data_IF_506210753393
#
_entry.id   IF_506210753393
#
_cell.length_a   1.000
_cell.length_b   1.000
_cell.length_c   1.000
_cell.angle_alpha   90.00
_cell.angle_beta   90.00
_cell.angle_gamma   90.00
#
_symmetry.space_group_name_H-M   'P 1'
#
loop_
_entity.id
_entity.type
_entity.pdbx_description
1 polymer ?
#
# COMPACT_ATOMS: atom_id res chain seq x y z
N UNK A 1 -23.67 17.86 -1.30
CA UNK A 1 -21.33 17.94 -1.71
C UNK A 1 -20.87 17.08 -1.20
N UNK A 2 -19.81 16.12 -2.18
CA UNK A 2 -19.76 15.28 -1.57
C UNK A 2 -18.44 15.38 -0.49
N UNK A 3 -18.56 14.75 0.96
CA UNK A 3 -17.59 14.72 1.48
C UNK A 3 -16.28 14.30 1.53
N UNK A 4 -15.14 14.68 1.98
CA UNK A 4 -13.53 14.76 1.30
C UNK A 4 -13.06 13.65 2.24
N UNK A 5 -11.96 13.30 1.78
CA UNK A 5 -10.90 12.14 3.02
C UNK A 5 -10.65 12.95 4.10
N UNK A 6 -10.72 12.80 5.58
CA UNK A 6 -10.27 12.68 6.58
C UNK A 6 -8.93 12.76 6.38
N UNK A 7 -8.09 13.66 7.57
CA UNK A 7 -6.74 13.94 7.41
C UNK A 7 -6.14 12.45 7.89
N UNK A 8 -6.80 11.57 8.76
CA UNK A 8 -6.31 10.12 9.29
C UNK A 8 -6.13 9.56 8.02
N UNK A 9 -7.41 8.98 6.99
CA UNK A 9 -7.30 8.42 5.84
C UNK A 9 -6.07 9.43 4.42
N UNK A 10 -5.89 10.18 4.42
CA UNK A 10 -5.07 10.87 4.13
C UNK A 10 -3.53 10.84 4.61
N UNK A 11 -2.98 10.83 5.33
CA UNK A 11 -2.31 10.40 6.53
C UNK A 11 -1.60 8.78 6.34
N UNK A 12 -2.88 8.20 5.96
CA UNK A 12 -2.85 6.01 6.35
C UNK A 12 -2.12 5.84 4.65
N UNK A 13 -2.84 6.93 3.57
CA UNK A 13 -2.17 6.97 2.62
C UNK A 13 -0.81 6.86 2.12
N UNK A 14 -0.67 8.34 2.35
CA UNK A 14 0.54 8.53 1.78
C UNK A 14 1.76 7.64 3.16
N UNK A 15 1.73 7.56 4.07
CA UNK A 15 2.29 6.73 4.90
C UNK A 15 2.88 5.20 4.07
N UNK A 16 1.82 4.48 3.96
CA UNK A 16 1.39 3.13 3.19
C UNK A 16 2.48 3.64 1.72
N UNK A 17 1.79 4.58 1.14
CA UNK A 17 2.31 4.88 -0.39
C UNK A 17 3.94 4.84 -0.28
N UNK A 18 4.59 5.24 0.94
CA UNK A 18 5.90 5.82 0.78
C UNK A 18 6.89 4.83 1.47
N UNK A 19 6.02 3.61 1.80
CA UNK A 19 6.67 2.76 2.68
C UNK A 19 6.82 1.06 1.54
N UNK A 20 5.88 1.26 0.90
CA UNK A 20 5.74 0.19 -0.57
C UNK A 20 7.39 0.57 -1.19
N UNK A 21 7.48 1.41 -1.88
CA UNK A 21 8.65 1.03 -2.41
C UNK A 21 10.36 1.04 -1.93
N UNK A 22 10.08 1.16 -0.34
CA UNK A 22 11.44 1.16 0.42
C UNK A 22 11.09 -0.37 0.86
N UNK A 23 10.20 -1.63 0.58
CA UNK A 23 9.81 -2.69 1.10
C UNK A 23 10.43 -3.20 -0.35
N UNK A 24 10.43 -2.86 -1.71
CA UNK A 24 10.74 -3.28 -2.84
C UNK A 24 12.36 -3.40 -2.68
N UNK A 25 12.67 -2.02 -2.24
CA UNK A 25 14.41 -1.85 -2.39
C UNK A 25 14.86 -2.23 -1.18
N UNK A 26 14.24 -3.27 -0.35
CA UNK A 26 15.10 -4.12 0.47
C UNK A 26 14.70 -5.37 0.63
N UNK A 27 13.47 -5.68 -0.39
CA UNK A 27 13.52 -7.40 -0.71
C UNK A 27 14.41 -8.26 -0.74
N UNK A 28 15.03 -7.74 -1.98
CA UNK A 28 16.82 -8.46 -2.15
C UNK A 28 17.54 -8.94 -0.92
N UNK A 29 17.34 -8.43 0.28
CA UNK A 29 18.54 -8.66 0.56
C UNK A 29 17.99 -9.45 2.08
N UNK A 30 17.04 -10.43 1.76
CA UNK A 30 16.18 -10.89 2.92
C UNK A 30 17.07 -12.43 1.62
N UNK A 31 17.11 -12.47 0.47
CA UNK A 31 17.88 -13.62 -0.30
C UNK A 31 19.35 -13.31 -0.22
N UNK A 32 20.21 -12.53 -0.24
CA UNK A 32 21.56 -12.01 0.12
C UNK A 32 22.12 -12.84 1.53
N UNK A 33 21.25 -12.35 2.61
CA UNK A 33 21.70 -12.65 3.51
C UNK A 33 20.94 -14.08 3.93
N UNK A 34 20.04 -14.92 3.55
CA UNK A 34 19.81 -16.00 3.52
C UNK A 34 20.71 -16.87 3.05
N UNK A 35 21.34 -16.80 1.63
CA UNK A 35 22.14 -17.27 1.20
C UNK A 35 23.96 -17.45 1.45
N UNK A 36 23.91 -16.51 2.10
CA UNK A 36 25.73 -16.14 2.87
C UNK A 36 25.32 -17.51 3.96
N UNK A 37 24.65 -17.17 4.97
CA UNK A 37 24.15 -18.34 5.98
C UNK A 37 24.27 -19.68 5.65
N UNK A 38 23.55 -19.50 4.30
CA UNK A 38 23.57 -21.31 4.12
C UNK A 38 24.56 -21.67 3.00
N UNK A 39 25.82 -20.87 2.90
CA UNK A 39 26.89 -20.60 2.61
C UNK A 39 27.91 -20.86 4.15
N UNK A 40 27.60 -21.15 5.38
CA UNK A 40 28.64 -20.95 5.78
C UNK A 40 29.38 -19.74 6.20
N UNK A 41 28.79 -18.65 5.63
CA UNK A 41 29.51 -17.39 5.19
C UNK A 41 28.52 -16.34 6.67
N UNK A 42 29.47 -15.10 7.02
CA UNK A 42 28.79 -14.10 7.36
C UNK A 42 27.88 -13.28 6.80
N UNK A 43 26.71 -12.63 6.59
CA UNK A 43 26.22 -11.80 5.87
C UNK A 43 26.59 -10.46 5.75
N UNK A 44 26.35 -9.64 5.19
CA UNK A 44 27.36 -8.37 5.10
C UNK A 44 26.64 -6.99 5.82
N UNK A 45 27.28 -6.58 6.74
CA UNK A 45 26.28 -6.00 8.17
C UNK A 45 24.89 -5.21 7.40
N UNK A 46 24.59 -4.52 5.67
CA UNK A 46 23.97 -3.77 5.41
C UNK A 46 22.55 -5.04 5.04
N UNK A 47 23.42 -6.11 4.25
CA UNK A 47 21.92 -6.76 3.88
C UNK A 47 21.02 -6.97 5.51
N UNK A 48 22.45 -7.06 6.36
CA UNK A 48 21.10 -7.66 7.74
C UNK A 48 20.41 -6.38 8.14
N UNK A 49 20.88 -4.92 8.24
CA UNK A 49 20.03 -3.70 8.14
C UNK A 49 19.06 -3.63 7.42
N UNK A 50 18.90 -4.13 6.11
CA UNK A 50 18.02 -3.92 5.05
C UNK A 50 16.53 -4.84 5.45
N UNK A 51 17.65 -6.47 6.11
CA UNK A 51 16.57 -7.05 5.79
C UNK A 51 15.90 -7.16 7.39
N UNK A 52 16.28 -6.67 8.30
CA UNK A 52 15.38 -6.05 9.28
C UNK A 52 14.58 -5.17 8.95
N UNK A 53 15.04 -4.11 8.21
CA UNK A 53 14.03 -2.90 7.87
C UNK A 53 12.75 -3.19 6.68
N UNK A 54 12.96 -4.29 5.86
CA UNK A 54 12.17 -4.93 5.39
C UNK A 54 11.13 -5.71 5.92
N UNK A 55 11.33 -7.21 7.45
CA UNK A 55 10.89 -7.60 7.87
C UNK A 55 10.10 -6.34 8.33
N UNK A 56 10.63 -5.45 9.32
CA UNK A 56 9.53 -4.44 10.49
C UNK A 56 8.92 -3.52 9.67
N UNK A 57 9.32 -3.10 8.55
CA UNK A 57 8.12 -2.17 7.86
C UNK A 57 7.41 -2.91 7.27
N UNK A 58 7.39 -4.70 6.63
CA UNK A 58 6.35 -5.22 6.21
C UNK A 58 5.29 -5.28 7.46
N UNK A 59 5.58 -5.27 8.68
CA UNK A 59 4.93 -5.93 9.70
C UNK A 59 4.15 -4.94 9.69
N UNK A 60 4.75 -3.75 9.81
CA UNK A 60 3.78 -2.48 10.26
C UNK A 60 3.30 -1.62 8.87
N UNK A 61 3.41 -1.90 7.71
CA UNK A 61 2.09 -1.63 6.65
C UNK A 61 1.41 -2.73 6.49
N UNK A 62 1.65 -3.93 7.39
CA UNK A 62 0.32 -4.85 7.42
C UNK A 62 -0.60 -4.41 8.14
N UNK A 63 -0.11 -4.20 9.21
CA UNK A 63 -1.09 -2.97 10.90
C UNK A 63 -1.66 -2.39 10.00
N UNK A 64 -1.24 -1.12 9.35
CA UNK A 64 -1.58 0.42 8.74
C UNK A 64 -2.56 -0.40 7.47
N UNK A 65 -2.33 -1.27 6.55
CA UNK A 65 -3.51 -1.36 6.08
C UNK A 65 -4.56 -1.89 6.49
N UNK A 66 -4.54 -2.61 7.56
CA UNK A 66 -5.61 -3.15 8.79
C UNK A 66 -6.45 -2.11 9.37
N UNK A 67 -5.74 -0.81 9.55
CA UNK A 67 -6.07 0.19 10.38
C UNK A 67 -6.91 1.05 9.38
N UNK A 68 -6.11 1.11 7.89
CA UNK A 68 -7.41 1.68 7.01
C UNK A 68 -8.38 1.24 6.24
N UNK A 69 -8.41 -0.75 6.59
CA UNK A 69 -9.73 -0.73 5.98
C UNK A 69 -10.81 -0.88 6.91
N UNK A 70 -10.16 -0.78 8.30
CA UNK A 70 -10.94 -0.63 9.38
C UNK A 70 -11.68 0.55 9.13
N UNK A 71 -11.07 1.78 9.09
CA UNK A 71 -11.48 3.56 8.61
C UNK A 71 -12.10 3.16 7.55
N UNK A 72 -11.91 2.55 6.38
CA UNK A 72 -12.96 2.39 5.25
C UNK A 72 -14.40 1.60 5.57
N UNK A 73 -14.09 0.80 6.35
CA UNK A 73 -15.60 0.22 6.90
C UNK A 73 -16.48 1.42 7.24
N UNK A 74 -15.82 2.34 7.88
CA UNK A 74 -16.41 2.70 9.42
C UNK A 74 -16.84 3.80 9.25
N UNK A 75 -15.95 4.50 7.74
CA UNK A 75 -16.46 5.86 7.02
C UNK A 75 -16.32 5.49 5.87
N UNK A 76 -17.55 4.95 5.11
CA UNK A 76 -17.68 4.67 3.74
C UNK A 76 -17.31 6.00 2.84
N UNK A 77 -16.92 5.82 2.05
CA UNK A 77 -17.06 7.18 1.15
C UNK A 77 -18.12 7.22 0.37
N UNK A 78 -19.13 8.62 0.45
CA UNK A 78 -20.33 9.11 0.09
C UNK A 78 -20.09 8.82 -1.49
N UNK A 79 -20.82 8.13 -1.81
CA UNK A 79 -21.39 7.20 -2.96
C UNK A 79 -21.01 8.46 -4.07
N UNK A 80 -19.75 7.93 -4.83
CA UNK A 80 -19.48 8.75 -6.00
C UNK A 80 -20.64 8.55 -7.57
N UNK A 81 -20.73 9.18 -8.11
CA UNK A 81 -22.14 8.84 -9.06
C UNK A 81 -22.03 7.72 -9.47
N UNK A 82 -23.16 6.74 -9.55
CA UNK A 82 -23.05 5.32 -9.91
C UNK A 82 -23.26 5.42 -11.40
N UNK A 83 -22.06 4.00 -11.77
CA UNK A 83 -22.44 4.38 -12.87
C UNK A 83 -21.45 3.94 -13.93
N UNK A 84 -20.61 4.59 -13.87
CA UNK A 84 -19.20 4.77 -15.18
C UNK A 84 -18.44 3.88 -14.94
N UNK A 85 -18.10 3.32 -15.79
CA UNK A 85 -16.59 2.26 -16.14
C UNK A 85 -15.28 2.27 -15.71
N UNK A 86 -14.92 3.77 -15.14
CA UNK A 86 -13.37 4.12 -14.74
C UNK A 86 -14.07 4.28 -13.34
N UNK A 87 -15.30 4.64 -12.24
CA UNK A 87 -15.50 4.54 -11.53
C UNK A 87 -15.07 2.97 -10.94
N UNK A 88 -16.40 1.74 -11.58
CA UNK A 88 -16.01 0.38 -11.30
C UNK A 88 -14.50 -0.45 -11.60
N UNK A 89 -13.58 0.49 -12.13
CA UNK A 89 -12.33 -0.28 -12.75
C UNK A 89 -11.72 0.46 -11.14
N UNK A 90 -11.71 1.72 -10.77
CA UNK A 90 -11.12 2.44 -9.79
C UNK A 90 -11.39 1.19 -8.45
N UNK A 91 -12.46 1.42 -7.98
CA UNK A 91 -12.85 0.38 -7.15
C UNK A 91 -12.30 -0.92 -6.77
N UNK A 92 -12.50 -1.73 -8.29
CA UNK A 92 -11.82 -3.04 -8.14
C UNK A 92 -10.20 -2.59 -8.13
N UNK A 93 -9.26 -1.99 -8.39
CA UNK A 93 -8.23 -1.56 -8.36
C UNK A 93 -7.85 -1.39 -6.85
N UNK A 94 -8.68 -0.81 -6.15
CA UNK A 94 -8.62 -0.39 -4.81
C UNK A 94 -8.82 -1.55 -3.49
N UNK A 95 -9.83 -2.25 -4.28
CA UNK A 95 -9.99 -3.57 -3.39
C UNK A 95 -8.81 -4.86 -3.80
N UNK A 96 -8.48 -5.06 -5.54
CA UNK A 96 -7.06 -5.36 -5.19
C UNK A 96 -5.71 -5.06 -4.62
N UNK A 97 -5.54 -4.16 -4.29
CA UNK A 97 -4.63 -3.19 -3.55
C UNK A 97 -5.15 -3.59 -2.03
N UNK A 98 -6.03 -3.80 -1.45
CA UNK A 98 -6.12 -4.23 -0.34
C UNK A 98 -5.83 -5.36 0.27
N UNK A 99 -6.64 -6.46 -0.90
CA UNK A 99 -6.46 -8.07 -0.70
C UNK A 99 -4.64 -8.17 -1.00
N UNK A 100 -4.21 -7.42 -2.17
CA UNK A 100 -2.51 -8.29 -2.52
C UNK A 100 -1.82 -7.58 -1.08
N UNK A 101 -1.97 -6.37 -0.85
CA UNK A 101 -0.76 -5.58 0.07
C UNK A 101 -0.73 -6.44 2.09
N UNK A 102 -2.40 -6.48 2.08
CA UNK A 102 -2.53 -7.69 3.40
C UNK A 102 -2.08 -9.05 3.26
N UNK A 103 -2.27 -9.85 1.84
CA UNK A 103 -1.91 -10.77 1.72
C UNK A 103 -0.42 -10.81 1.72
N UNK A 104 -0.09 -10.07 1.05
CA UNK A 104 1.76 -9.67 1.09
C UNK A 104 2.45 -9.73 2.37
N UNK A 105 1.72 -8.99 3.41
CA UNK A 105 1.90 -9.04 4.49
C UNK A 105 1.82 -10.28 5.56
N UNK A 106 1.23 -10.67 5.29
CA UNK A 106 0.94 -12.72 5.33
C UNK A 106 1.61 -13.23 5.02
N UNK A 107 2.00 -13.52 4.31
CA UNK A 107 3.40 -13.77 3.39
C UNK A 107 4.27 -13.76 3.85
N UNK A 108 4.91 -12.54 4.34
CA UNK A 108 6.56 -12.34 4.94
C UNK A 108 6.28 -12.26 5.97
N UNK A 109 5.21 -12.55 7.02
CA UNK A 109 4.99 -13.17 8.51
C UNK A 109 5.27 -14.46 8.37
N UNK A 110 4.41 -15.34 7.71
CA UNK A 110 4.81 -16.72 7.62
C UNK A 110 6.15 -17.01 6.64
N UNK A 111 6.85 -16.40 5.85
CA UNK A 111 8.20 -16.68 5.38
C UNK A 111 8.82 -16.96 6.59
N UNK A 112 9.12 -15.62 7.57
CA UNK A 112 9.83 -14.76 8.73
C UNK A 112 9.62 -16.25 9.77
N UNK A 113 8.35 -16.52 10.01
CA UNK A 113 8.51 -17.04 11.46
C UNK A 113 7.51 -18.61 11.63
N UNK A 114 7.11 -18.81 10.27
CA UNK A 114 6.34 -19.86 10.41
C UNK A 114 7.33 -21.15 9.05
N UNK A 115 7.11 -20.93 7.95
CA UNK A 115 7.87 -21.29 6.64
C UNK A 115 8.00 -20.83 5.40
N UNK A 116 9.42 -20.82 5.09
CA UNK A 116 10.17 -19.92 4.40
C UNK A 116 9.53 -20.74 3.14
N UNK A 117 9.32 -21.69 2.33
CA UNK A 117 8.71 -22.00 1.43
C UNK A 117 7.99 -21.49 0.55
N UNK A 118 6.95 -20.52 1.49
CA UNK A 118 6.05 -19.10 0.42
C UNK A 118 7.02 -18.17 -0.05
N UNK A 119 8.21 -18.14 0.26
CA UNK A 119 8.91 -16.91 0.08
C UNK A 119 9.18 -16.66 -2.04
N UNK A 120 9.16 -17.70 -2.46
CA UNK A 120 8.78 -17.14 -3.68
C UNK A 120 7.34 -16.77 -4.45
N UNK A 121 6.36 -17.17 -3.73
CA UNK A 121 4.96 -16.72 -3.66
C UNK A 121 5.45 -15.15 -3.02
N UNK A 122 6.12 -14.76 -2.42
CA UNK A 122 5.80 -13.26 -1.63
C UNK A 122 6.69 -12.40 -2.83
N UNK A 123 7.54 -13.30 -3.48
CA UNK A 123 8.38 -12.26 -4.11
C UNK A 123 7.58 -11.84 -5.40
N UNK A 124 6.94 -12.96 -6.11
CA UNK A 124 6.00 -13.15 -6.73
C UNK A 124 4.68 -12.12 -7.07
N UNK A 125 4.24 -12.07 -5.52
CA UNK A 125 3.34 -10.71 -5.10
C UNK A 125 3.55 -9.44 -5.21
N UNK A 126 5.45 -9.01 -4.69
CA UNK A 126 5.85 -8.14 -4.41
C UNK A 126 5.81 -7.30 -6.54
N UNK A 127 6.16 -7.78 -7.55
CA UNK A 127 5.93 -7.63 -8.90
C UNK A 127 4.53 -7.16 -8.96
N UNK A 128 3.77 -7.86 -8.54
CA UNK A 128 2.15 -7.82 -9.17
C UNK A 128 1.75 -6.35 -8.25
N UNK A 129 2.17 -6.30 -6.86
CA UNK A 129 2.23 -5.39 -6.33
C UNK A 129 2.57 -3.94 -7.16
N UNK A 130 3.97 -3.96 -7.73
CA UNK A 130 4.49 -3.13 -8.62
C UNK A 130 3.72 -2.45 -9.98
N UNK A 131 3.26 -3.78 -10.63
CA UNK A 131 2.98 -3.38 -11.95
C UNK A 131 1.28 -3.06 -10.98
N UNK A 132 0.25 -3.23 -9.71
CA UNK A 132 -0.69 -2.14 -9.44
C UNK A 132 -0.16 -0.89 -9.43
N UNK A 133 0.23 -0.61 -8.96
CA UNK A 133 1.34 0.91 -8.21
C UNK A 133 1.29 1.37 -9.60
N UNK A 134 2.16 0.96 -10.49
CA UNK A 134 2.80 1.68 -11.74
C UNK A 134 1.44 1.90 -12.36
N UNK A 135 -0.34 0.93 -12.18
CA UNK A 135 -1.12 1.43 -13.50
C UNK A 135 -1.78 2.51 -12.26
N UNK A 136 -1.39 2.23 -10.94
CA UNK A 136 -2.64 3.44 -10.14
C UNK A 136 -1.65 4.98 -10.65
N UNK A 137 -0.44 4.87 -10.35
CA UNK A 137 0.22 6.09 -10.57
C UNK A 137 -0.30 6.95 -12.08
N UNK A 138 -0.17 6.07 -13.01
CA UNK A 138 -0.74 6.18 -14.45
C UNK A 138 -1.99 6.74 -14.30
N UNK A 139 -2.48 6.18 -13.76
CA UNK A 139 -4.38 6.46 -13.43
C UNK A 139 -4.19 8.01 -12.58
N UNK A 140 -3.52 8.09 -11.68
CA UNK A 140 -3.14 9.54 -11.16
C UNK A 140 -2.58 10.49 -11.79
N UNK A 141 -2.38 10.12 -12.95
CA UNK A 141 -1.18 11.06 -13.54
C UNK A 141 -2.34 11.75 -15.11
N UNK A 142 -2.70 10.13 -15.32
CA UNK A 142 -3.85 10.93 -16.96
C UNK A 142 -5.10 11.83 -16.26
N UNK A 143 -5.62 11.44 -14.47
CA UNK A 143 -6.95 12.21 -14.32
C UNK A 143 -6.43 13.77 -13.83
N UNK A 144 -4.85 13.59 -13.13
CA UNK A 144 -4.46 15.15 -13.43
C UNK A 144 -3.87 15.86 -14.43
N UNK A 145 -3.59 15.45 -15.38
CA UNK A 145 -2.89 15.93 -16.86
C UNK A 145 -3.94 15.99 -17.54
N UNK A 146 -4.70 15.14 -17.97
CA UNK A 146 -5.76 14.54 -19.05
C UNK A 146 -7.76 15.02 -19.02
N UNK A 147 -7.88 14.46 -17.75
CA UNK A 147 -9.32 14.61 -17.40
C UNK A 147 -9.45 15.77 -16.31
N UNK A 148 -8.04 16.09 -15.74
CA UNK A 148 -8.01 17.34 -14.61
C UNK A 148 -9.51 17.78 -14.40
N UNK A 149 -9.74 16.45 -13.11
CA UNK A 149 -10.71 16.34 -12.30
C UNK A 149 -9.86 16.48 -10.67
N UNK A 150 -10.61 16.52 -9.44
CA UNK A 150 -10.30 16.74 -8.50
C UNK A 150 -9.78 15.60 -7.80
N UNK A 151 -9.33 14.40 -8.74
CA UNK A 151 -9.63 13.09 -7.88
C UNK A 151 -8.36 12.76 -7.59
N UNK A 152 -7.03 13.69 -7.61
CA UNK A 152 -5.78 13.41 -6.94
C UNK A 152 -5.74 14.66 -5.43
N UNK A 153 -6.56 16.22 -5.63
CA UNK A 153 -6.68 16.80 -5.09
C UNK A 153 -7.29 16.23 -3.73
N UNK A 154 -8.06 15.35 -3.44
CA UNK A 154 -8.97 14.62 -2.58
C UNK A 154 -7.74 14.29 -1.77
N UNK A 155 -6.99 13.56 -1.96
CA UNK A 155 -6.13 12.86 -1.33
C UNK A 155 -4.59 14.04 -0.83
N UNK A 156 -4.43 14.93 -1.45
CA UNK A 156 -3.89 15.67 -0.85
C UNK A 156 -4.24 17.03 0.25
N UNK A 157 -5.64 17.27 -0.11
CA UNK A 157 -6.32 18.41 1.08
C UNK A 157 -7.40 17.79 1.41
N UNK A 158 -7.08 17.63 2.85
CA UNK A 158 -8.37 17.43 3.73
C UNK A 158 -9.69 18.35 3.41
N UNK A 159 -10.65 17.85 3.12
CA UNK A 159 -11.77 18.87 3.07
C UNK A 159 -12.68 19.23 4.04
N UNK A 160 -12.54 20.57 4.39
CA UNK A 160 -12.73 21.01 5.63
C UNK A 160 -14.30 20.68 6.03
N UNK A 161 -14.49 19.77 6.74
CA UNK A 161 -16.97 20.26 7.11
C UNK A 161 -16.92 21.90 7.55
N UNK A 162 -17.53 22.17 6.67
CA UNK A 162 -18.11 23.71 6.78
C UNK A 162 -18.63 23.48 8.41
N UNK A 163 -18.10 23.98 9.45
CA UNK A 163 -18.84 24.09 10.49
C UNK A 163 -20.11 24.77 10.10
N UNK A 164 -21.20 24.03 10.14
CA UNK A 164 -22.94 25.09 10.05
C UNK A 164 -23.03 25.72 11.72
N UNK A 165 -21.91 27.01 11.67
CA UNK A 165 -22.29 28.31 11.95
C UNK A 165 -22.21 29.43 10.98
N UNK A 166 -23.34 29.49 11.19
CA UNK A 166 -24.68 30.68 10.56
C UNK A 166 -25.73 30.55 10.41
N UNK A 167 -26.59 30.87 11.11
CA UNK A 167 -27.96 31.21 11.50
C UNK A 167 -28.70 31.12 10.43
#
# INVERSE_FOLDING_TARGET
MKGGYSLAQIGLHWLVALMVPVQYLTGGSIERTHHAVHMGMAPAYWDVVQHQLHNYAGMAIGLLMGARLVLRILQPPEIGAPGTWSGRAATALHHAFYAAIIGQACMGLVASYVWFGIAPYHVIGSRIILAMVALHLAAAIWHTLVVRDDTVDRILLPRRKRSAKNL
#
